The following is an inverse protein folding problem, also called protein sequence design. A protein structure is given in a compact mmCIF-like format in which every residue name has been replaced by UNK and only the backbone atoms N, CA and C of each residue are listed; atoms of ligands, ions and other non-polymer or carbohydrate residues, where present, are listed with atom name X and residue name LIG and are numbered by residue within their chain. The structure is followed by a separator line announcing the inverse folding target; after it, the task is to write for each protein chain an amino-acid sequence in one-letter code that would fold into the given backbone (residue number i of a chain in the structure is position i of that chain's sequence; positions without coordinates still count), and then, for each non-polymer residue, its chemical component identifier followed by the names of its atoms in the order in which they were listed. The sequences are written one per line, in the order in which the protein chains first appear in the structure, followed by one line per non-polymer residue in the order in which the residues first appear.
data_IF_540604251258
#
_entry.id   IF_540604251258
#
_cell.length_a   1.000
_cell.length_b   1.000
_cell.length_c   1.000
_cell.angle_alpha   90.00
_cell.angle_beta   90.00
_cell.angle_gamma   90.00
#
_symmetry.space_group_name_H-M   'P 1'
#
loop_
_entity.id
_entity.type
_entity.pdbx_description
1 polymer ?
#
# COMPACT_ATOMS: atom_id res chain seq x y z
N UNK A 1 20.76 -14.48 -10.33
CA UNK A 1 20.32 -14.90 -9.17
C UNK A 1 19.63 -14.51 -8.44
N UNK A 2 18.52 -14.84 -7.58
CA UNK A 2 17.49 -14.65 -6.65
C UNK A 2 17.89 -13.99 -5.64
N UNK A 3 19.24 -13.87 -4.90
CA UNK A 3 19.70 -13.35 -4.13
C UNK A 3 20.39 -11.81 -4.91
N UNK A 4 20.75 -12.04 -5.93
CA UNK A 4 21.10 -10.20 -6.02
C UNK A 4 19.86 -9.33 -6.40
N UNK A 5 18.68 -10.23 -6.87
CA UNK A 5 16.92 -9.54 -6.97
C UNK A 5 16.63 -8.87 -5.66
N UNK A 6 17.10 -9.22 -4.83
CA UNK A 6 17.09 -9.29 -3.32
C UNK A 6 17.91 -7.93 -2.87
N UNK A 7 18.15 -7.87 -3.15
CA UNK A 7 19.25 -6.76 -2.76
C UNK A 7 18.97 -5.38 -3.09
N UNK A 8 17.92 -5.60 -4.67
CA UNK A 8 17.67 -4.45 -5.24
C UNK A 8 16.05 -4.33 -4.98
N UNK A 9 15.88 -3.44 -3.83
CA UNK A 9 14.91 -2.85 -3.56
C UNK A 9 14.66 -1.98 -4.47
N UNK A 10 13.72 -2.38 -5.66
CA UNK A 10 12.70 -0.74 -6.52
C UNK A 10 12.75 0.72 -5.42
N UNK A 11 13.11 1.27 -5.98
CA UNK A 11 13.22 3.14 -4.89
C UNK A 11 12.47 4.07 -6.14
N UNK A 12 11.74 3.44 -7.06
CA UNK A 12 11.35 4.28 -8.64
C UNK A 12 9.46 4.66 -8.30
N UNK A 13 9.16 5.61 -8.49
CA UNK A 13 7.58 6.02 -8.51
C UNK A 13 7.08 4.85 -9.03
N UNK A 14 5.78 4.39 -8.97
CA UNK A 14 5.22 3.67 -10.41
C UNK A 14 3.84 5.01 -10.25
N UNK A 15 4.67 5.33 -12.19
CA UNK A 15 3.81 6.65 -12.91
C UNK A 15 2.10 5.82 -13.40
N UNK A 16 0.99 6.63 -12.32
CA UNK A 16 0.02 5.94 -13.33
C UNK A 16 -1.08 6.87 -14.18
N UNK A 17 -2.53 7.04 -14.52
CA UNK A 17 -2.94 8.00 -15.19
C UNK A 17 -3.44 9.11 -13.64
N UNK A 18 -4.01 8.69 -13.02
CA UNK A 18 -4.37 9.89 -11.63
C UNK A 18 -3.68 9.85 -10.54
N UNK A 19 -3.43 8.77 -10.06
CA UNK A 19 -2.41 8.33 -9.10
C UNK A 19 -1.19 7.85 -9.58
N UNK A 20 -0.58 8.59 -8.69
CA UNK A 20 1.04 7.64 -8.90
C UNK A 20 1.46 7.19 -7.29
N UNK A 21 2.13 5.91 -7.51
CA UNK A 21 2.78 5.27 -6.03
C UNK A 21 3.97 5.43 -6.29
N UNK A 22 4.50 6.29 -5.05
CA UNK A 22 5.95 6.85 -4.31
C UNK A 22 6.41 5.64 -3.36
N UNK A 23 7.45 5.34 -3.28
CA UNK A 23 7.87 4.61 -2.45
C UNK A 23 8.10 5.16 -1.07
N UNK A 24 7.58 4.81 -0.19
CA UNK A 24 7.27 6.06 1.54
C UNK A 24 8.10 5.90 2.00
N UNK A 25 8.14 7.52 2.81
CA UNK A 25 9.27 7.94 2.79
C UNK A 25 9.02 8.83 4.20
N UNK A 26 9.42 9.34 5.79
CA UNK A 26 9.53 9.75 6.35
C UNK A 26 8.29 10.81 6.34
N UNK A 27 9.02 11.59 4.99
CA UNK A 27 8.01 12.88 4.86
C UNK A 27 6.36 12.36 4.97
N UNK A 28 6.21 11.70 4.34
CA UNK A 28 4.58 11.09 4.29
C UNK A 28 3.83 10.86 5.69
N UNK A 29 4.70 11.00 7.02
CA UNK A 29 4.19 10.71 7.98
C UNK A 29 4.20 12.13 8.75
N UNK A 30 3.07 12.71 8.43
CA UNK A 30 1.71 13.71 8.51
C UNK A 30 1.07 13.69 9.73
N UNK A 31 0.69 15.10 10.19
CA UNK A 31 -0.41 15.04 10.92
C UNK A 31 -1.88 14.29 10.39
N UNK A 32 -1.66 14.53 9.35
CA UNK A 32 -3.28 14.15 7.91
C UNK A 32 -2.83 12.94 8.63
N UNK A 33 -1.67 11.89 8.29
CA UNK A 33 -1.30 10.47 7.45
C UNK A 33 -2.34 10.10 9.42
N UNK A 34 -1.55 10.88 10.65
CA UNK A 34 -2.28 9.83 11.76
C UNK A 34 -3.07 10.23 12.27
N UNK A 35 -3.76 11.60 11.89
CA UNK A 35 -5.15 11.34 11.75
C UNK A 35 -5.98 10.10 11.03
N UNK A 36 -5.66 9.78 9.90
CA UNK A 36 -6.41 8.61 9.21
C UNK A 36 -6.08 7.28 10.20
N UNK A 37 -4.82 6.90 10.81
CA UNK A 37 -4.85 5.63 11.75
C UNK A 37 -5.47 6.14 13.08
N UNK A 38 -5.96 7.31 13.38
CA UNK A 38 -6.45 7.83 14.34
C UNK A 38 -8.26 7.29 14.34
N UNK A 39 -8.52 7.61 12.65
CA UNK A 39 -10.23 7.30 12.53
C UNK A 39 -10.73 5.89 12.65
N UNK A 40 -11.26 5.61 13.14
CA UNK A 40 -12.10 3.99 13.00
C UNK A 40 -12.72 4.07 11.92
N UNK A 41 -13.08 4.34 11.14
CA UNK A 41 -14.20 4.37 9.83
C UNK A 41 -12.94 4.09 9.02
N UNK A 42 -11.68 4.29 8.98
CA UNK A 42 -10.14 4.26 8.04
C UNK A 42 -9.84 2.52 8.49
N UNK A 43 -9.46 2.92 9.96
CA UNK A 43 -9.01 1.78 10.63
C UNK A 43 -9.63 0.43 10.90
N UNK A 44 -10.79 0.14 10.61
CA UNK A 44 -11.51 -1.09 11.69
C UNK A 44 -11.22 -2.45 10.92
N UNK A 45 -10.69 -2.62 9.85
CA UNK A 45 -10.45 -3.70 8.77
C UNK A 45 -8.98 -3.44 9.27
N UNK A 46 -8.28 -2.92 9.49
CA UNK A 46 -7.22 -3.21 9.96
C UNK A 46 -6.06 -3.15 10.77
N UNK A 47 -4.95 -4.14 10.41
CA UNK A 47 -4.86 -4.52 11.97
C UNK A 47 -4.12 -3.31 13.12
N UNK A 48 -3.54 -2.40 11.92
CA UNK A 48 -2.98 -1.15 13.05
C UNK A 48 -4.02 -0.54 14.10
N UNK A 49 -5.65 -0.81 13.55
CA UNK A 49 -6.43 0.10 14.50
C UNK A 49 -5.81 -0.80 15.98
N UNK A 50 -5.32 -2.08 16.45
CA UNK A 50 -4.56 -3.01 17.39
C UNK A 50 -3.82 -2.08 18.25
N UNK A 51 -2.96 -1.43 17.51
CA UNK A 51 -2.01 -0.51 18.28
C UNK A 51 -1.79 0.81 18.41
N UNK A 52 -1.14 1.29 19.25
CA UNK A 52 -1.15 3.46 19.44
C UNK A 52 -0.64 3.56 18.38
N UNK A 53 -1.74 4.13 17.61
CA UNK A 53 -0.54 5.21 16.77
C UNK A 53 0.17 6.69 16.97
N UNK A 54 1.48 6.42 17.05
CA UNK A 54 2.46 7.35 17.51
C UNK A 54 3.45 7.99 16.17
N UNK A 55 3.84 8.51 16.37
CA UNK A 55 5.40 8.79 14.98
C UNK A 55 6.10 7.49 15.21
N UNK A 56 6.41 7.34 16.43
CA UNK A 56 7.64 6.47 16.79
C UNK A 56 7.32 5.14 16.63
N UNK A 57 5.94 4.70 16.65
CA UNK A 57 5.61 3.56 16.49
C UNK A 57 5.43 3.15 14.68
N UNK A 58 5.07 4.33 14.08
CA UNK A 58 4.41 4.01 12.40
C UNK A 58 5.72 4.14 12.05
N UNK A 59 6.91 5.18 12.73
CA UNK A 59 8.29 4.68 11.72
C UNK A 59 8.91 3.82 11.82
N UNK A 60 8.53 3.12 12.71
CA UNK A 60 9.76 1.41 13.48
C UNK A 60 8.68 0.75 12.38
N UNK A 61 7.28 0.78 11.93
CA UNK A 61 6.35 0.33 11.11
C UNK A 61 6.94 0.28 9.56
N UNK A 62 6.96 1.51 9.12
CA UNK A 62 7.65 1.97 7.65
C UNK A 62 9.13 1.19 7.77
N UNK A 63 10.05 1.48 8.53
CA UNK A 63 11.52 0.60 8.57
C UNK A 63 11.77 -0.44 8.95
N UNK A 64 10.59 -1.46 8.89
CA UNK A 64 10.37 -3.28 9.03
C UNK A 64 10.17 -2.96 7.23
N UNK A 65 9.49 -2.25 6.34
CA UNK A 65 9.13 -2.89 5.07
C UNK A 65 10.55 -2.18 4.69
N UNK A 66 11.39 -0.79 4.92
CA UNK A 66 12.89 -0.18 4.08
C UNK A 66 13.94 -1.66 4.55
N UNK A 67 13.83 -2.11 5.23
CA UNK A 67 14.78 -3.16 6.02
C UNK A 67 14.06 -4.64 5.06
N UNK A 68 13.23 -4.82 4.74
CA UNK A 68 12.84 -5.82 4.07
C UNK A 68 12.50 -6.18 3.14
N UNK A 69 11.93 -7.15 2.23
CA UNK A 69 11.72 -7.53 0.93
C UNK A 69 10.32 -6.54 0.24
N UNK A 70 9.51 -6.40 1.50
CA UNK A 70 8.34 -5.59 1.46
C UNK A 70 8.19 -4.63 0.93
N UNK A 71 7.29 -3.78 -0.03
CA UNK A 71 7.10 -2.78 -0.45
C UNK A 71 6.21 -2.14 -0.12
N UNK A 72 6.33 -0.60 0.54
CA UNK A 72 4.81 0.28 0.78
C UNK A 72 5.10 1.25 0.18
N UNK A 73 4.31 1.55 -0.34
CA UNK A 73 4.37 3.32 -1.39
C UNK A 73 2.77 4.16 -1.22
N UNK A 74 3.34 5.24 -0.97
CA UNK A 74 2.38 6.15 -0.87
C UNK A 74 1.51 6.50 -2.48
N UNK A 75 0.24 6.64 -2.17
CA UNK A 75 -1.17 6.66 -3.07
C UNK A 75 -1.03 8.38 -3.44
N UNK A 76 -0.43 8.73 -4.18
CA UNK A 76 -0.78 10.45 -4.10
C UNK A 76 -1.19 10.69 -5.66
N UNK A 77 -2.37 11.44 -5.66
CA UNK A 77 -2.92 12.07 -6.53
C UNK A 77 -2.23 13.29 -7.17
N UNK A 78 -1.50 12.66 -8.97
CA UNK A 78 -0.62 13.06 -9.57
C UNK A 78 -0.57 14.80 -9.61
N UNK A 79 -2.23 15.59 -9.84
CA UNK A 79 -2.49 16.19 -10.43
C UNK A 79 -2.33 17.89 -8.64
N UNK A 80 -2.14 17.56 -8.08
CA UNK A 80 -2.13 18.33 -6.56
C UNK A 80 -1.11 17.46 -5.59
N UNK A 81 -0.64 16.65 -6.24
CA UNK A 81 0.58 16.32 -5.49
C UNK A 81 -0.30 15.93 -3.61
N UNK A 82 -1.03 15.47 -4.31
CA UNK A 82 -1.59 15.00 -2.74
C UNK A 82 -1.80 13.63 -1.78
N UNK A 83 -0.99 13.27 -1.10
CA UNK A 83 -1.16 12.04 -0.33
C UNK A 83 -2.51 11.97 -0.03
N UNK A 84 -2.91 10.47 -0.08
CA UNK A 84 -4.75 9.97 -0.15
C UNK A 84 -4.45 8.69 0.74
N UNK A 85 -3.73 7.95 0.56
CA UNK A 85 -3.07 6.67 1.52
C UNK A 85 -1.88 5.94 0.81
N UNK A 86 -1.90 4.56 1.04
CA UNK A 86 -1.41 4.02 0.84
C UNK A 86 -1.23 2.29 0.38
N UNK A 87 -0.79 1.73 -0.15
CA UNK A 87 -0.52 0.18 -0.89
C UNK A 87 0.63 -0.55 -0.07
N UNK A 88 0.54 -1.43 0.19
CA UNK A 88 1.96 -2.59 0.28
C UNK A 88 1.67 -3.95 -0.18
N UNK A 89 2.73 -4.32 -0.69
CA UNK A 89 2.89 -5.59 -1.18
C UNK A 89 3.72 -6.32 -0.08
N UNK A 90 3.11 -7.36 0.98
CA UNK A 90 4.06 -7.88 1.89
C UNK A 90 4.18 -9.46 1.74
N UNK A 91 4.90 -10.09 1.93
CA UNK A 91 4.81 -11.81 2.54
C UNK A 91 5.19 -12.87 1.19
N UNK A 92 5.97 -11.34 -0.11
CA UNK A 92 6.77 -12.15 -0.68
C UNK A 92 7.46 -13.40 -0.66
N UNK A 93 7.05 -14.53 -1.33
CA UNK A 93 7.30 -15.87 -1.64
C UNK A 93 8.19 -15.79 -3.16
N UNK A 94 9.45 -15.67 -3.47
CA UNK A 94 10.08 -15.37 -4.29
C UNK A 94 10.14 -17.04 -5.07
N UNK A 95 9.97 -18.40 -3.91
CA UNK A 95 9.97 -19.33 -4.60
C UNK A 95 8.75 -20.11 -5.54
N UNK A 96 7.38 -19.48 -4.44
CA UNK A 96 6.13 -19.97 -5.50
C UNK A 96 5.56 -18.66 -6.00
N UNK A 97 6.49 -17.38 -6.12
CA UNK A 97 6.26 -16.31 -7.16
C UNK A 97 4.72 -15.42 -6.50
N UNK A 98 4.79 -15.44 -5.18
CA UNK A 98 3.31 -14.86 -4.75
C UNK A 98 3.47 -14.16 -3.82
N UNK A 99 2.52 -12.70 -3.53
CA UNK A 99 2.86 -12.13 -2.36
C UNK A 99 1.24 -11.48 -1.77
N UNK A 100 0.42 -10.67 -0.69
CA UNK A 100 -0.41 -10.27 -0.29
C UNK A 100 -0.19 -9.11 -0.27
N UNK A 101 -1.36 -8.24 -1.22
CA UNK A 101 -1.75 -6.43 -1.24
C UNK A 101 -2.84 -6.33 -0.01
N UNK A 102 -2.22 -5.11 0.23
CA UNK A 102 -3.23 -4.62 1.52
C UNK A 102 -3.09 -3.23 0.60
N UNK A 103 -4.37 -2.56 0.89
CA UNK A 103 -4.87 -1.05 0.99
C UNK A 103 -5.47 -0.24 2.28
N UNK A 104 -5.22 1.21 1.93
CA UNK A 104 -6.20 2.03 2.65
C UNK A 104 -5.79 3.38 2.00
N UNK A 105 -7.26 3.62 2.16
CA UNK A 105 -7.50 5.06 1.27
C UNK A 105 -7.82 5.79 2.66
N UNK A 106 -7.28 6.49 3.05
CA UNK A 106 -7.48 7.27 4.70
C UNK A 106 -7.95 8.55 4.47
N UNK A 107 -7.57 9.58 3.20
CA UNK A 107 -9.01 10.47 2.67
C UNK A 107 -10.43 9.82 2.41
N UNK A 108 -11.45 10.43 3.20
CA UNK A 108 -12.69 9.60 2.67
C UNK A 108 -12.77 10.17 1.82
N UNK A 109 -12.88 11.03 1.66
CA UNK A 109 -13.07 12.31 0.46
C UNK A 109 -12.98 11.87 -0.84
N UNK A 110 -11.76 10.59 -0.95
CA UNK A 110 -11.87 10.10 -2.04
C UNK A 110 -11.95 8.44 -2.37
N UNK A 111 -12.81 7.94 -1.46
CA UNK A 111 -13.34 6.71 -1.18
C UNK A 111 -14.55 6.80 -2.60
N UNK A 112 -14.45 5.84 -3.07
CA UNK A 112 -15.97 5.05 -4.09
C UNK A 112 -15.30 6.30 -5.47
N UNK A 113 -13.99 6.73 -5.75
CA UNK A 113 -13.86 7.29 -6.83
C UNK A 113 -13.23 6.94 -7.38
N UNK A 114 -12.48 5.50 -7.19
CA UNK A 114 -11.76 4.49 -8.18
C UNK A 114 -10.06 4.31 -8.09
N UNK A 115 -9.94 5.46 -7.12
CA UNK A 115 -8.81 5.94 -7.07
C UNK A 115 -7.90 4.34 -6.28
N UNK A 116 -8.61 3.89 -5.41
CA UNK A 116 -7.40 2.60 -5.04
C UNK A 116 -8.11 1.66 -5.82
N UNK A 117 -8.57 1.18 -6.88
CA UNK A 117 -8.77 0.62 -8.27
C UNK A 117 -7.63 1.04 -8.93
N UNK A 118 -7.35 1.94 -9.32
CA UNK A 118 -6.06 2.43 -10.25
C UNK A 118 -4.74 2.38 -9.55
N UNK A 119 -4.89 2.76 -8.19
CA UNK A 119 -3.69 2.32 -7.47
C UNK A 119 -3.36 0.45 -7.48
N UNK A 120 -4.38 -0.28 -6.71
CA UNK A 120 -4.18 -1.62 -7.16
C UNK A 120 -3.94 -2.38 -8.67
N UNK A 121 -3.97 -1.74 -9.74
CA UNK A 121 -3.86 -1.61 -11.03
C UNK A 121 -2.42 -1.41 -11.10
N UNK A 122 -2.17 -0.40 -10.66
CA UNK A 122 -0.51 -0.03 -11.15
C UNK A 122 0.55 -0.92 -9.88
N UNK A 123 0.32 -1.18 -8.52
CA UNK A 123 0.62 -2.25 -7.82
C UNK A 123 0.64 -3.57 -9.09
N UNK A 124 -0.14 -4.42 -9.23
CA UNK A 124 -0.74 -5.91 -9.42
C UNK A 124 0.58 -5.63 -11.06
N UNK A 125 0.65 -4.65 -11.99
CA UNK A 125 1.43 -4.35 -13.11
C UNK A 125 2.87 -5.06 -12.94
N UNK A 126 3.28 -3.58 -11.30
CA UNK A 126 4.62 -3.82 -11.08
C UNK A 126 4.47 -5.20 -10.39
N UNK A 127 4.16 -5.87 -9.81
CA UNK A 127 3.98 -7.29 -9.72
C UNK A 127 4.16 -8.48 -10.72
N UNK A 128 3.73 -8.30 -11.36
CA UNK A 128 3.65 -9.25 -12.61
C UNK A 128 4.77 -8.72 -13.25
N UNK A 129 5.01 -7.74 -13.99
CA UNK A 129 5.89 -7.45 -14.79
C UNK A 129 7.38 -7.35 -14.59
N UNK A 130 7.35 -6.51 -13.16
CA UNK A 130 8.66 -6.41 -12.76
C UNK A 130 9.39 -7.03 -11.57
N UNK A 131 8.64 -7.77 -10.66
CA UNK A 131 8.65 -8.79 -9.48
C UNK A 131 8.29 -10.49 -10.75
N UNK A 132 8.16 -10.18 -11.33
CA UNK A 132 7.57 -11.78 -12.11
C UNK A 132 7.08 -12.59 -10.97
N UNK A 133 6.05 -12.38 -10.26
CA UNK A 133 5.22 -12.70 -9.21
C UNK A 133 3.87 -13.55 -10.39
N UNK A 134 3.39 -14.39 -10.10
CA UNK A 134 2.58 -15.29 -10.63
C UNK A 134 0.92 -15.13 -10.11
N UNK A 135 0.75 -14.87 -8.55
CA UNK A 135 -0.10 -14.47 -8.27
C UNK A 135 -0.02 -13.35 -6.85
N UNK A 136 -1.28 -12.69 -7.09
CA UNK A 136 -1.21 -11.57 -5.42
C UNK A 136 -2.97 -12.15 -5.00
N UNK A 137 -2.53 -12.29 -3.12
CA UNK A 137 -3.26 -12.29 -2.88
C UNK A 137 -3.71 -10.86 -1.99
N UNK A 138 -5.58 -11.00 -1.84
CA UNK A 138 -6.23 -10.10 -1.32
C UNK A 138 -7.44 -10.36 -0.82
N UNK A 139 -7.53 -9.37 0.35
CA UNK A 139 -8.48 -10.18 1.77
C UNK A 139 -9.00 -8.97 2.25
N UNK A 140 -10.44 -9.13 1.99
CA UNK A 140 -11.46 -8.56 2.52
C UNK A 140 -12.15 -8.62 3.98
N UNK A 141 -12.56 -8.36 5.24
CA UNK A 141 -13.94 -8.72 5.67
C UNK A 141 -15.18 -8.31 5.09
N UNK A 142 -15.88 -9.75 5.51
CA UNK A 142 -16.92 -9.77 4.96
C UNK A 142 -17.83 -8.19 5.04
N UNK A 143 -17.67 -7.43 6.20
CA UNK A 143 -18.56 -6.08 6.72
C UNK A 143 -18.10 -4.80 5.23
N UNK A 144 -16.15 -5.30 4.71
CA UNK A 144 -15.56 -4.40 4.41
C UNK A 144 -16.31 -4.72 2.38
N UNK A 145 -17.34 -3.71 2.58
CA UNK A 145 -17.76 -3.68 1.09
C UNK A 145 -17.34 -3.08 -0.23
N UNK A 146 -16.53 -1.62 0.41
CA UNK A 146 -15.35 -1.11 -0.45
C UNK A 146 -14.26 -2.01 -0.74
N UNK A 147 -13.82 -2.82 -0.12
CA UNK A 147 -12.58 -4.12 -0.20
C UNK A 147 -12.85 -5.02 -0.57
N UNK A 148 -14.15 -5.13 -0.60
CA UNK A 148 -14.88 -6.41 -1.57
C UNK A 148 -15.57 -5.77 -2.70
N UNK A 149 -15.93 -4.73 -3.02
CA UNK A 149 -15.70 -4.39 -4.85
C UNK A 149 -14.61 -4.42 -5.08
N UNK A 150 -13.62 -3.19 -4.64
CA UNK A 150 -12.24 -3.21 -5.43
C UNK A 150 -11.46 -5.02 -5.65
N UNK A 151 -11.67 -5.51 -4.75
CA UNK A 151 -11.14 -7.09 -5.13
C UNK A 151 -12.02 -7.57 -6.57
N UNK A 152 -13.04 -7.57 -7.04
CA UNK A 152 -13.86 -7.93 -7.82
C UNK A 152 -13.72 -7.14 -9.12
N UNK A 153 -13.11 -6.15 -8.97
CA UNK A 153 -12.31 -5.49 -10.68
C UNK A 153 -11.17 -5.80 -10.66
#
# INVERSE_FOLDING_TARGET
MCSENKNIKLNKSLKGNRVDLIPFKEEFITEKYLDWLSDIEVTKYLDVSNYDQTIDTITNYINRFNNSENYIFAIVIKEINNHIGNITLQNINWVHKFATEGIMIGDKKYWKDGYGTEARSLLLEFAFNDLKLNRIVSSAFVDNLAGIKSNTK
#
